data_IF_340033571564
#
_entry.id   IF_340033571564
#
_cell.length_a   1.000
_cell.length_b   1.000
_cell.length_c   1.000
_cell.angle_alpha   90.00
_cell.angle_beta   90.00
_cell.angle_gamma   90.00
#
_symmetry.space_group_name_H-M   'P 1'
#
loop_
_entity.id
_entity.type
_entity.pdbx_description
1 polymer ?
#
# COMPACT_ATOMS: atom_id res chain seq x y z
N UNK A 1 5.77 -23.98 12.94
CA UNK A 1 6.99 -23.59 11.74
C UNK A 1 6.83 -22.28 11.19
N UNK A 2 5.56 -21.42 11.53
CA UNK A 2 4.76 -20.14 11.26
C UNK A 2 5.45 -18.63 10.68
N UNK A 3 6.63 -18.80 11.40
CA UNK A 3 6.90 -17.07 12.04
C UNK A 3 7.76 -16.56 10.41
N UNK A 4 8.98 -17.42 10.36
CA UNK A 4 10.11 -17.10 9.30
C UNK A 4 9.54 -16.54 7.95
N UNK A 5 8.94 -16.93 7.08
CA UNK A 5 8.29 -17.28 5.92
C UNK A 5 7.43 -16.65 6.06
N UNK A 6 6.73 -15.82 7.12
CA UNK A 6 5.55 -14.50 7.19
C UNK A 6 6.60 -13.41 7.22
N UNK A 7 7.77 -13.53 8.43
CA UNK A 7 8.20 -12.74 8.81
C UNK A 7 9.04 -12.21 7.00
N UNK A 8 9.84 -12.89 6.36
CA UNK A 8 10.05 -12.91 4.95
C UNK A 8 9.30 -11.68 4.37
N UNK A 9 8.19 -12.61 4.08
CA UNK A 9 7.37 -11.78 3.27
C UNK A 9 6.65 -10.40 3.62
N UNK A 10 6.63 -10.04 5.23
CA UNK A 10 6.16 -8.93 5.33
C UNK A 10 7.73 -7.49 4.99
N UNK A 11 9.04 -8.32 5.51
CA UNK A 11 10.28 -7.60 5.36
C UNK A 11 10.37 -7.53 3.37
N UNK A 12 9.19 -8.39 2.34
CA UNK A 12 9.15 -7.68 1.05
C UNK A 12 8.66 -6.75 0.78
N UNK A 13 7.32 -6.75 1.59
CA UNK A 13 6.45 -5.39 1.58
C UNK A 13 7.38 -4.04 1.97
N UNK A 14 7.84 -4.01 3.18
CA UNK A 14 8.63 -3.33 3.55
C UNK A 14 9.65 -2.34 3.26
N UNK A 15 10.29 -3.28 2.61
CA UNK A 15 11.75 -2.78 1.55
C UNK A 15 10.74 -2.50 0.48
N UNK A 16 9.94 -3.05 -0.32
CA UNK A 16 9.53 -2.18 -1.47
C UNK A 16 8.88 -0.93 -1.16
N UNK A 17 8.14 -0.77 -0.38
CA UNK A 17 7.56 0.39 -0.11
C UNK A 17 8.56 1.28 0.77
N UNK A 18 9.55 1.01 1.20
CA UNK A 18 10.93 2.03 1.16
C UNK A 18 11.36 2.80 0.10
N UNK A 19 11.62 1.54 -0.79
CA UNK A 19 12.07 2.00 -1.72
C UNK A 19 11.23 3.11 -2.86
N UNK A 20 10.20 3.00 -3.01
CA UNK A 20 9.33 3.82 -3.78
C UNK A 20 9.15 5.17 -2.72
N UNK A 21 9.09 5.45 -1.60
CA UNK A 21 9.43 6.24 -0.67
C UNK A 21 10.40 6.68 -1.24
N UNK A 22 12.33 6.61 -1.26
CA UNK A 22 13.49 6.94 -1.49
C UNK A 22 13.09 7.36 -2.70
N UNK A 23 12.21 6.54 -3.82
CA UNK A 23 12.56 6.74 -5.27
C UNK A 23 11.59 8.36 -5.48
N UNK A 24 10.34 8.67 -4.71
CA UNK A 24 9.66 9.80 -4.82
C UNK A 24 10.60 10.77 -4.05
N UNK A 25 10.77 11.09 -3.00
CA UNK A 25 11.41 11.49 -2.39
C UNK A 25 13.13 11.90 -2.16
N UNK A 26 14.04 10.89 -2.93
CA UNK A 26 15.21 11.07 -2.89
C UNK A 26 15.83 10.55 -4.16
N UNK A 27 14.70 10.64 -4.91
CA UNK A 27 15.85 10.89 -6.66
C UNK A 27 16.33 9.39 -6.99
N UNK A 28 16.02 8.12 -5.73
CA UNK A 28 16.39 7.41 -6.14
C UNK A 28 15.61 5.93 -7.11
N UNK A 29 16.15 5.30 -7.96
CA UNK A 29 15.65 4.53 -8.59
C UNK A 29 15.28 3.70 -8.05
N UNK A 30 14.23 2.68 -8.49
CA UNK A 30 13.63 1.55 -7.50
C UNK A 30 14.09 0.42 -7.90
N UNK A 31 14.96 -1.05 -7.37
CA UNK A 31 15.24 -2.46 -8.15
C UNK A 31 14.29 -2.52 -9.06
N UNK A 32 14.77 -2.40 -10.27
CA UNK A 32 13.70 -3.76 -11.30
C UNK A 32 13.94 -4.97 -10.25
N UNK A 33 14.85 -5.79 -9.29
CA UNK A 33 14.96 -6.62 -9.14
C UNK A 33 14.62 -7.03 -7.62
N UNK A 34 13.92 -7.74 -7.10
CA UNK A 34 14.16 -7.93 -5.21
C UNK A 34 15.39 -7.95 -5.07
N UNK A 35 15.83 -7.43 -3.86
CA UNK A 35 17.14 -7.49 -3.01
C UNK A 35 16.87 -9.01 -2.87
N UNK A 36 18.29 -9.18 -2.31
CA UNK A 36 18.82 -10.62 -1.76
C UNK A 36 18.39 -10.06 -0.07
N UNK A 37 17.51 -11.08 0.06
CA UNK A 37 16.80 -11.40 1.94
C UNK A 37 17.03 -12.18 2.43
N UNK A 38 17.63 -13.35 2.04
CA UNK A 38 17.94 -14.59 2.64
C UNK A 38 18.98 -15.19 1.52
N UNK A 39 19.75 -16.19 2.57
CA UNK A 39 20.31 -17.51 0.99
C UNK A 39 19.91 -18.20 1.52
N UNK A 40 18.98 -18.86 2.28
CA UNK A 40 17.63 -20.00 2.21
C UNK A 40 16.64 -19.77 0.66
N UNK A 41 16.73 -20.56 -0.19
CA UNK A 41 15.89 -20.23 -1.44
C UNK A 41 14.65 -20.25 -0.87
N UNK A 42 13.83 -20.88 0.05
CA UNK A 42 12.54 -20.75 0.58
C UNK A 42 12.53 -19.53 0.96
N UNK A 43 13.29 -19.13 2.05
CA UNK A 43 13.24 -17.88 2.62
C UNK A 43 13.02 -16.27 1.76
N UNK A 44 13.66 -16.26 0.82
CA UNK A 44 13.61 -15.35 -0.41
C UNK A 44 12.85 -15.36 -1.28
N UNK A 45 12.21 -16.34 -1.96
CA UNK A 45 10.58 -16.54 -2.53
C UNK A 45 9.93 -15.78 -1.94
N UNK A 46 9.45 -16.14 -0.07
CA UNK A 46 8.52 -15.61 0.04
C UNK A 46 8.63 -14.05 0.22
N UNK A 47 10.17 -13.74 0.14
CA UNK A 47 10.42 -11.78 0.23
C UNK A 47 10.00 -11.68 -0.85
N UNK A 48 10.17 -12.17 -1.83
CA UNK A 48 9.85 -11.73 -3.55
C UNK A 48 8.85 -11.88 -3.94
N UNK A 49 7.60 -12.49 -3.21
CA UNK A 49 6.11 -12.68 -3.00
C UNK A 49 5.42 -11.40 -2.54
N UNK A 50 6.40 -11.07 -1.20
CA UNK A 50 6.31 -10.20 -0.72
C UNK A 50 6.33 -8.75 -1.36
N UNK A 51 7.59 -8.44 -2.04
CA UNK A 51 7.88 -7.55 -2.86
C UNK A 51 7.05 -7.46 -4.01
N UNK A 52 6.67 -8.31 -4.94
CA UNK A 52 5.65 -8.40 -5.31
C UNK A 52 4.12 -7.91 -5.42
N UNK A 53 3.67 -8.14 -4.08
CA UNK A 53 2.68 -7.33 -3.42
C UNK A 53 2.11 -6.50 -3.33
N UNK A 54 2.93 -5.76 -3.13
CA UNK A 54 2.31 -4.08 -2.81
C UNK A 54 1.55 -3.47 -3.91
N UNK A 55 0.36 -2.86 -3.80
CA UNK A 55 -0.14 -2.37 -4.45
C UNK A 55 0.25 -0.93 -4.57
N UNK A 56 -0.14 -0.08 -5.72
CA UNK A 56 -0.36 1.23 -5.87
C UNK A 56 -0.78 1.84 -5.13
N UNK A 57 -1.97 1.08 -4.71
CA UNK A 57 -2.62 2.04 -3.20
C UNK A 57 -1.80 1.98 -1.78
N UNK A 58 -1.11 0.57 -1.59
CA UNK A 58 -0.59 0.64 -0.29
C UNK A 58 0.82 1.49 -0.51
N UNK A 59 1.10 2.04 -1.50
CA UNK A 59 2.19 2.93 -2.54
C UNK A 59 1.90 4.34 -2.01
N UNK A 60 0.67 4.60 -2.67
CA UNK A 60 0.40 6.46 -1.99
C UNK A 60 0.01 6.08 -0.70
N UNK A 61 -0.78 5.46 0.27
CA UNK A 61 -0.84 5.49 1.49
C UNK A 61 0.39 5.67 2.32
N UNK A 62 1.77 4.61 1.74
CA UNK A 62 2.72 5.07 2.78
C UNK A 62 3.71 6.04 2.70
N UNK A 63 3.55 6.96 1.08
CA UNK A 63 4.29 7.79 0.31
C UNK A 63 3.42 8.96 1.27
N UNK A 64 2.37 9.17 1.08
CA UNK A 64 1.19 10.82 1.21
C UNK A 64 0.71 10.48 2.30
N UNK A 65 0.86 9.55 2.80
CA UNK A 65 -0.55 9.38 4.73
C UNK A 65 -1.67 9.55 4.09
N UNK A 66 -2.17 9.19 2.81
CA UNK A 66 -3.38 9.51 2.71
C UNK A 66 -4.24 8.48 3.67
N UNK A 67 -4.51 8.40 4.80
CA UNK A 67 -5.82 7.46 5.31
C UNK A 67 -6.81 7.68 4.05
N UNK A 68 -7.05 6.29 4.33
CA UNK A 68 -8.16 5.80 3.68
C UNK A 68 -9.28 6.73 4.17
N UNK A 69 -10.03 7.62 3.74
CA UNK A 69 -10.95 8.20 3.85
C UNK A 69 -12.32 7.93 4.72
N UNK A 70 -12.40 7.47 5.93
CA UNK A 70 -12.93 6.59 6.82
C UNK A 70 -14.17 7.06 6.96
N UNK A 71 -14.84 7.95 6.22
CA UNK A 71 -16.60 8.02 6.08
C UNK A 71 -16.64 7.51 5.31
N UNK A 72 -17.35 6.03 5.21
CA UNK A 72 -18.10 5.26 4.87
C UNK A 72 -18.63 6.60 3.05
N UNK A 73 -18.19 6.04 2.33
CA UNK A 73 -18.51 6.94 0.97
C UNK A 73 -19.66 7.46 0.68
N UNK A 74 -21.00 6.35 1.41
CA UNK A 74 -22.21 6.52 0.97
C UNK A 74 -22.99 7.72 1.74
N UNK A 75 -22.02 7.70 3.36
CA UNK A 75 -22.71 8.82 3.83
C UNK A 75 -22.32 10.36 3.29
N UNK A 76 -20.99 10.33 2.34
CA UNK A 76 -20.37 11.35 1.95
C UNK A 76 -21.99 11.60 0.95
N UNK A 77 -22.35 10.83 0.15
CA UNK A 77 -23.08 11.02 -1.16
C UNK A 77 -24.72 11.80 -1.10
N UNK A 78 -25.15 10.94 0.46
CA UNK A 78 -25.80 11.23 1.19
C UNK A 78 -26.48 12.16 2.06
N UNK A 79 -25.30 13.13 2.47
CA UNK A 79 -25.02 14.41 2.53
C UNK A 79 -25.25 15.63 1.75
N UNK A 80 -24.19 15.13 0.46
CA UNK A 80 -24.31 15.70 -0.66
C UNK A 80 -25.90 15.71 -1.47
N UNK A 81 -26.85 15.02 -1.16
CA UNK A 81 -28.35 14.51 -1.76
C UNK A 81 -29.11 15.50 -1.01
N UNK A 82 -28.57 15.72 0.41
CA UNK A 82 -29.63 16.35 1.72
C UNK A 82 -29.43 18.12 1.02
N UNK A 83 -27.91 18.62 0.66
CA UNK A 83 -27.52 19.73 0.67
C UNK A 83 -28.44 20.23 -0.66
N UNK A 84 -27.75 19.59 -1.35
CA UNK A 84 -28.26 20.16 -2.80
C UNK A 84 -30.03 19.75 -3.91
N UNK A 85 -29.92 19.10 -3.33
CA UNK A 85 -31.61 18.60 -3.68
C UNK A 85 -32.77 18.35 -2.88
N UNK A 86 -32.84 19.64 -2.85
CA UNK A 86 -34.50 19.49 -1.39
C UNK A 86 -35.49 19.52 -2.62
N UNK A 87 -36.40 18.96 -2.44
CA UNK A 87 -37.68 18.56 -2.77
C UNK A 87 -38.41 19.86 -2.93
N UNK A 88 -38.65 20.98 -3.87
CA UNK A 88 -39.54 21.89 -4.28
C UNK A 88 -40.86 21.62 -3.41
N UNK A 89 -41.14 22.37 -2.81
CA UNK A 89 -42.53 22.60 -1.89
C UNK A 89 -43.82 23.38 -2.73
N UNK A 90 -43.99 22.01 -3.81
CA UNK A 90 -45.57 22.85 -4.30
C UNK A 90 -46.40 22.90 -3.48
#
# INVERSE_FOLDING_TARGET
MGKNWQWSYQCGIDKRLAAEYEAQHNNRAIPTTPPLHSHEATMQSYFESGWHSVSINQIYKYCNGIEAVSSCPLEHIRRLKQCHFQPLQL
#
